data_IF_296777444167
#
_entry.id   IF_296777444167
#
_cell.length_a   1.000
_cell.length_b   1.000
_cell.length_c   1.000
_cell.angle_alpha   90.00
_cell.angle_beta   90.00
_cell.angle_gamma   90.00
#
_symmetry.space_group_name_H-M   'P 1'
#
loop_
_entity.id
_entity.type
_entity.pdbx_description
1 polymer ?
#
# COMPACT_ATOMS: atom_id res chain seq x y z
N UNK A 1 2.06 -15.86 26.48
CA UNK A 1 1.75 -17.00 25.39
C UNK A 1 3.29 -16.92 24.58
N UNK A 2 3.98 -17.77 25.24
CA UNK A 2 5.24 -17.98 23.68
C UNK A 2 4.67 -18.57 22.40
N UNK A 3 5.28 -17.20 21.93
CA UNK A 3 4.52 -17.83 19.77
C UNK A 3 6.31 -17.96 20.09
N UNK A 4 6.13 -19.21 18.76
CA UNK A 4 7.32 -19.65 18.43
C UNK A 4 7.30 -19.31 16.90
N UNK A 5 8.35 -18.40 16.62
CA UNK A 5 8.33 -17.66 15.27
C UNK A 5 9.12 -16.51 15.25
N UNK A 6 10.56 -16.50 15.89
CA UNK A 6 11.50 -15.51 15.98
C UNK A 6 11.83 -14.80 14.42
N UNK A 7 11.24 -14.02 14.16
CA UNK A 7 11.77 -13.45 12.94
C UNK A 7 13.42 -13.23 12.35
N UNK A 8 13.80 -13.82 11.64
CA UNK A 8 15.65 -13.49 11.44
C UNK A 8 15.94 -11.87 11.16
N UNK A 9 16.56 -11.50 12.22
CA UNK A 9 16.70 -9.95 11.61
C UNK A 9 17.79 -9.40 10.08
N UNK A 10 17.32 -10.01 9.59
CA UNK A 10 18.04 -10.16 7.93
C UNK A 10 16.60 -9.54 6.91
N UNK A 11 17.17 -8.16 6.23
CA UNK A 11 16.46 -7.40 5.84
C UNK A 11 16.96 -8.10 4.11
N UNK A 12 16.28 -9.28 3.25
CA UNK A 12 16.30 -9.55 1.69
C UNK A 12 16.07 -8.35 0.95
N UNK A 13 16.45 -8.36 0.03
CA UNK A 13 15.52 -7.14 -1.34
C UNK A 13 14.14 -8.06 -1.73
N UNK A 14 12.85 -7.37 -1.21
CA UNK A 14 11.93 -7.72 -1.54
C UNK A 14 11.60 -7.97 -3.19
N UNK A 15 11.13 -9.32 -4.00
CA UNK A 15 10.88 -9.20 -5.26
C UNK A 15 10.05 -8.11 -5.56
N UNK A 16 9.75 -7.46 -6.64
CA UNK A 16 9.00 -6.72 -7.57
C UNK A 16 7.64 -7.60 -7.27
N UNK A 17 6.55 -6.52 -6.79
CA UNK A 17 4.94 -7.18 -6.49
C UNK A 17 4.34 -6.39 -7.53
N UNK A 18 3.55 -7.36 -8.39
CA UNK A 18 2.72 -6.98 -9.25
C UNK A 18 1.63 -6.50 -9.50
N UNK A 19 1.07 -6.61 -8.10
CA UNK A 19 -0.21 -6.60 -8.08
C UNK A 19 -0.87 -5.95 -6.67
N UNK A 20 -1.56 -4.97 -6.55
CA UNK A 20 -1.35 -4.07 -5.07
C UNK A 20 -2.72 -4.24 -4.50
N UNK A 21 -3.46 -4.10 -3.34
CA UNK A 21 -4.49 -4.09 -2.87
C UNK A 21 -4.60 -3.37 -2.29
N UNK A 22 -5.43 -2.38 -1.84
CA UNK A 22 -5.81 -0.59 -1.04
C UNK A 22 -7.15 -1.34 -0.29
N UNK A 23 -7.23 -1.71 1.31
CA UNK A 23 -8.42 -2.30 1.98
C UNK A 23 -9.02 -1.08 2.67
N UNK A 24 -10.54 -0.43 2.44
CA UNK A 24 -10.81 0.56 3.55
C UNK A 24 -11.24 0.22 4.68
N UNK A 25 -11.60 -1.19 4.52
CA UNK A 25 -11.77 -1.93 5.68
C UNK A 25 -11.09 -1.95 6.85
N UNK A 26 -9.69 -1.74 6.67
CA UNK A 26 -8.93 -2.03 7.65
C UNK A 26 -9.20 -0.31 8.67
N UNK A 27 -9.48 0.37 8.19
CA UNK A 27 -9.69 1.86 8.99
C UNK A 27 -11.40 1.98 9.45
N UNK A 28 -11.19 1.56 10.70
CA UNK A 28 -12.69 1.50 11.30
C UNK A 28 -13.10 3.19 11.84
N UNK A 29 -14.31 3.24 10.88
CA UNK A 29 -15.05 4.60 10.92
C UNK A 29 -15.38 5.54 9.59
N UNK A 30 -14.13 5.09 8.45
CA UNK A 30 -14.03 5.09 7.13
C UNK A 30 -15.64 4.59 6.09
N UNK A 31 -15.89 5.83 5.56
CA UNK A 31 -17.21 5.69 5.13
C UNK A 31 -16.73 5.49 3.01
N UNK A 32 -16.49 4.75 2.63
CA UNK A 32 -15.54 4.52 1.26
C UNK A 32 -16.09 5.10 0.25
N UNK A 33 -15.83 6.20 -0.34
CA UNK A 33 -16.54 6.55 -1.41
C UNK A 33 -15.16 6.07 -2.55
N UNK A 34 -15.79 5.87 -3.24
CA UNK A 34 -14.58 5.56 -4.70
C UNK A 34 -14.78 6.84 -5.70
N UNK A 35 -13.17 7.34 -6.16
CA UNK A 35 -12.94 7.69 -6.79
C UNK A 35 -12.27 7.41 -8.76
N UNK A 36 -12.13 6.42 -8.16
CA UNK A 36 -11.68 5.30 -9.86
C UNK A 36 -12.59 4.95 -9.69
N UNK A 37 -12.55 4.15 -11.19
CA UNK A 37 -13.25 3.23 -11.74
C UNK A 37 -12.52 2.32 -12.25
N UNK A 38 -12.46 0.62 -12.51
CA UNK A 38 -11.98 -0.52 -12.92
C UNK A 38 -11.59 0.03 -14.36
N UNK A 39 -10.22 -0.62 -14.53
CA UNK A 39 -9.25 -0.27 -15.54
C UNK A 39 -9.01 1.73 -15.78
N UNK A 40 -9.39 1.97 -14.91
CA UNK A 40 -8.91 3.47 -14.90
C UNK A 40 -7.21 3.59 -14.72
N UNK A 41 -6.44 4.01 -15.09
CA UNK A 41 -5.22 4.43 -14.99
C UNK A 41 -4.17 5.63 -13.71
N UNK A 42 -4.01 4.54 -12.80
CA UNK A 42 -3.83 5.70 -11.59
C UNK A 42 -2.09 5.86 -11.44
N UNK A 43 -1.68 6.92 -10.69
CA UNK A 43 -0.41 7.35 -10.78
C UNK A 43 0.28 7.02 -8.82
N UNK A 44 1.27 6.93 -8.91
CA UNK A 44 1.37 6.79 -7.13
C UNK A 44 1.06 8.05 -6.48
N UNK A 45 0.54 7.89 -5.58
CA UNK A 45 0.08 9.21 -4.44
C UNK A 45 -1.26 10.00 -4.81
N UNK A 46 -1.82 9.13 -5.95
CA UNK A 46 -3.48 9.71 -6.53
C UNK A 46 -4.44 9.21 -5.66
N UNK A 47 -5.15 9.92 -5.46
CA UNK A 47 -6.43 9.51 -4.68
C UNK A 47 -7.50 8.48 -5.08
N UNK A 48 -7.56 7.06 -4.77
CA UNK A 48 -8.14 5.96 -5.27
C UNK A 48 -9.51 6.07 -4.28
N UNK A 49 -9.55 6.33 -2.76
CA UNK A 49 -10.81 6.27 -2.19
C UNK A 49 -10.40 7.33 -1.31
N UNK A 50 -12.15 8.27 -1.04
CA UNK A 50 -11.87 9.45 -0.15
C UNK A 50 -12.98 8.70 0.77
N UNK A 51 -13.29 9.54 1.86
CA UNK A 51 -14.15 9.56 3.03
C UNK A 51 -15.29 10.41 2.45
N UNK A 52 -16.54 9.66 2.80
CA UNK A 52 -17.88 10.66 2.46
C UNK A 52 -17.26 11.64 3.68
N UNK A 53 -17.18 10.91 5.15
CA UNK A 53 -17.92 12.39 5.79
C UNK A 53 -16.04 13.74 6.13
N UNK A 54 -15.27 13.12 6.00
CA UNK A 54 -13.95 13.82 5.67
C UNK A 54 -13.36 13.51 4.07
N UNK A 55 -13.60 14.49 3.63
CA UNK A 55 -12.76 14.62 2.39
C UNK A 55 -11.69 14.77 2.32
N UNK A 56 -10.95 15.38 3.64
CA UNK A 56 -9.37 15.33 3.80
C UNK A 56 -8.60 14.24 3.86
N UNK A 57 -9.50 13.06 3.89
CA UNK A 57 -8.89 11.43 4.04
C UNK A 57 -9.18 10.44 3.02
N UNK A 58 -8.50 10.39 3.03
CA UNK A 58 -7.97 9.90 0.90
C UNK A 58 -6.99 8.69 0.83
N UNK A 59 -7.26 7.77 0.50
CA UNK A 59 -6.71 6.30 0.51
C UNK A 59 -5.98 6.70 -1.25
N UNK A 60 -4.60 7.28 -1.29
CA UNK A 60 -3.78 6.88 -2.36
C UNK A 60 -2.99 5.72 -2.49
N UNK A 61 -3.02 5.79 -4.14
CA UNK A 61 -2.59 4.87 -4.94
C UNK A 61 -0.88 4.53 -4.33
N UNK A 62 -0.38 3.18 -4.24
CA UNK A 62 1.12 2.82 -3.35
C UNK A 62 2.16 2.92 -4.39
N UNK A 63 1.30 2.62 -5.68
CA UNK A 63 1.97 2.44 -7.11
C UNK A 63 1.59 3.14 -8.33
N UNK A 64 2.12 3.65 -9.41
CA UNK A 64 1.62 3.55 -10.76
C UNK A 64 0.85 2.97 -11.56
N UNK A 65 0.09 2.76 -12.11
CA UNK A 65 -0.73 1.64 -12.60
C UNK A 65 -1.83 1.77 -13.27
N UNK A 66 -2.41 0.61 -13.26
CA UNK A 66 -4.30 0.18 -13.58
C UNK A 66 -4.90 -0.07 -12.80
N UNK A 67 -5.98 0.24 -12.54
CA UNK A 67 -6.90 -0.21 -11.30
C UNK A 67 -7.45 -2.00 -11.87
N UNK A 68 -7.39 -2.83 -11.34
CA UNK A 68 -7.56 -3.99 -12.50
C UNK A 68 -9.03 -4.58 -11.45
N UNK A 69 -9.05 -4.57 -10.69
CA UNK A 69 -10.72 -4.61 -9.44
C UNK A 69 -11.22 -4.12 -8.56
N UNK A 70 -11.99 -3.45 -8.73
CA UNK A 70 -13.01 -2.85 -7.25
C UNK A 70 -14.07 -4.33 -6.36
N UNK A 71 -13.08 -4.67 -5.61
CA UNK A 71 -13.73 -5.38 -4.83
C UNK A 71 -14.66 -5.21 -3.96
N UNK A 72 -16.05 -5.66 -4.01
CA UNK A 72 -16.75 -5.40 -3.01
C UNK A 72 -17.54 -6.52 -2.39
N UNK A 73 -17.82 -6.11 -1.31
CA UNK A 73 -18.51 -7.50 -0.22
C UNK A 73 -19.76 -6.98 -0.11
N UNK A 74 -20.28 -7.59 0.85
CA UNK A 74 -21.60 -7.88 1.33
C UNK A 74 -22.15 -6.45 1.57
N UNK A 75 -23.21 -6.43 1.44
CA UNK A 75 -23.92 -5.25 1.17
C UNK A 75 -23.25 -4.05 0.51
N UNK A 76 -22.57 -4.36 -0.64
CA UNK A 76 -21.92 -3.41 -1.23
C UNK A 76 -20.80 -2.55 -1.22
N UNK A 77 -20.34 -2.77 0.56
CA UNK A 77 -19.29 -2.52 0.99
C UNK A 77 -18.12 -2.20 0.29
N UNK A 78 -17.23 -1.22 -0.30
CA UNK A 78 -16.11 -1.44 -0.68
C UNK A 78 -15.03 -1.80 0.14
N UNK A 79 -14.57 -3.28 -0.30
CA UNK A 79 -13.63 -4.02 0.01
C UNK A 79 -11.90 -4.37 0.42
N UNK A 80 -11.77 -4.08 -0.79
CA UNK A 80 -10.59 -3.49 -1.98
C UNK A 80 -10.67 -3.13 -3.04
N UNK A 81 -9.37 -2.16 -3.47
CA UNK A 81 -9.08 -1.46 -4.87
C UNK A 81 -8.05 -2.51 -4.96
N UNK A 82 -7.74 -3.08 -6.53
CA UNK A 82 -6.68 -3.56 -6.62
C UNK A 82 -5.96 -3.42 -7.31
N UNK A 83 -4.83 -2.58 -8.01
CA UNK A 83 -4.12 -1.93 -8.42
C UNK A 83 -2.85 -2.52 -9.27
N UNK A 84 -2.80 -3.07 -10.57
CA UNK A 84 -1.85 -3.72 -11.08
C UNK A 84 -0.57 -2.84 -11.57
N UNK A 85 0.67 -3.12 -11.18
CA UNK A 85 1.96 -2.11 -11.89
C UNK A 85 2.00 -1.94 -13.07
N UNK A 86 1.85 -0.88 -13.15
CA UNK A 86 2.53 -0.69 -14.83
C UNK A 86 3.73 -0.99 -14.64
N UNK A 87 4.68 -1.81 -15.64
CA UNK A 87 6.25 -2.16 -16.04
C UNK A 87 7.01 -1.00 -17.09
N UNK A 88 5.79 -0.07 -17.28
CA UNK A 88 6.41 0.81 -18.09
C UNK A 88 6.71 2.29 -17.62
N UNK A 89 6.29 2.26 -16.34
CA UNK A 89 7.04 3.82 -15.92
C UNK A 89 8.20 4.05 -15.28
N UNK A 90 8.98 4.51 -15.56
CA UNK A 90 10.27 5.52 -14.97
C UNK A 90 9.83 5.88 -13.34
N UNK A 91 10.72 5.04 -12.43
CA UNK A 91 10.26 5.43 -10.91
C UNK A 91 11.30 6.86 -11.04
N UNK A 92 10.80 7.52 -10.73
CA UNK A 92 11.28 9.26 -10.35
C UNK A 92 11.38 8.91 -8.81
N UNK A 93 12.17 7.56 -8.45
CA UNK A 93 12.35 7.47 -7.27
C UNK A 93 13.22 8.27 -6.70
N UNK A 94 13.50 9.19 -6.10
CA UNK A 94 14.73 10.31 -5.61
C UNK A 94 15.35 9.07 -5.06
N UNK A 95 16.13 8.31 -4.61
CA UNK A 95 16.90 7.50 -3.93
C UNK A 95 16.79 8.05 -2.67
N UNK A 96 16.06 8.55 -1.82
CA UNK A 96 16.14 8.57 -0.54
C UNK A 96 15.71 8.08 0.14
N UNK A 97 14.95 6.83 0.03
CA UNK A 97 14.35 6.00 0.77
C UNK A 97 15.22 4.82 1.19
N UNK A 98 15.97 4.68 0.52
CA UNK A 98 17.03 3.59 0.37
C UNK A 98 18.45 3.77 1.42
N UNK A 99 18.46 4.66 1.74
CA UNK A 99 19.26 5.14 3.21
C UNK A 99 18.75 5.25 4.44
N UNK A 100 17.45 5.42 4.42
CA UNK A 100 17.01 5.61 5.81
C UNK A 100 16.64 4.30 6.46
N UNK A 101 16.46 3.47 5.85
CA UNK A 101 16.41 2.18 6.37
C UNK A 101 17.81 1.35 6.32
N UNK A 102 18.74 1.95 6.25
CA UNK A 102 20.44 1.05 6.40
C UNK A 102 20.78 2.16 7.85
N UNK A 103 20.25 3.09 7.67
CA UNK A 103 21.07 4.15 9.22
C UNK A 103 20.42 3.55 9.73
N UNK A 104 19.01 3.45 10.13
CA UNK A 104 18.25 3.29 11.73
C UNK A 104 18.68 1.77 12.43
N UNK A 105 19.43 0.71 11.76
CA UNK A 105 19.58 -0.74 12.49
C UNK A 105 21.15 -0.77 12.69
N UNK A 106 21.79 -0.26 12.65
CA UNK A 106 23.40 -0.01 12.94
C UNK A 106 23.38 0.15 14.88
N UNK A 107 22.80 0.42 15.92
CA UNK A 107 23.28 0.52 17.15
C UNK A 107 22.05 -0.27 18.04
N UNK A 108 21.31 -1.76 17.95
CA UNK A 108 21.26 -2.36 18.88
C UNK A 108 22.88 -3.30 19.12
N UNK A 109 22.84 -2.83 20.45
CA UNK A 109 23.94 -3.69 21.12
C UNK A 109 23.66 -5.65 20.87
N UNK A 110 24.88 -6.20 20.28
CA UNK A 110 24.25 -7.97 20.53
C UNK A 110 25.43 -7.43 21.98
N UNK A 111 24.64 -8.07 23.14
CA UNK A 111 25.22 -8.36 24.26
C UNK A 111 25.11 -9.49 24.61
N UNK A 112 25.97 -10.86 24.82
CA UNK A 112 25.94 -12.03 25.67
C UNK A 112 27.74 -12.55 25.28
#
# INVERSE_FOLDING_TARGET
>A
LPLGGEAERRCTDACYIDTYAVKPTDFVGLVPRLMVSEGDSVEAGQPLVSDKNDPRLTLPSPVSGIVKAIVRGEKRRLEAVVVERSKKEELRIKKECTEILNSQFSTLPVGG
#
